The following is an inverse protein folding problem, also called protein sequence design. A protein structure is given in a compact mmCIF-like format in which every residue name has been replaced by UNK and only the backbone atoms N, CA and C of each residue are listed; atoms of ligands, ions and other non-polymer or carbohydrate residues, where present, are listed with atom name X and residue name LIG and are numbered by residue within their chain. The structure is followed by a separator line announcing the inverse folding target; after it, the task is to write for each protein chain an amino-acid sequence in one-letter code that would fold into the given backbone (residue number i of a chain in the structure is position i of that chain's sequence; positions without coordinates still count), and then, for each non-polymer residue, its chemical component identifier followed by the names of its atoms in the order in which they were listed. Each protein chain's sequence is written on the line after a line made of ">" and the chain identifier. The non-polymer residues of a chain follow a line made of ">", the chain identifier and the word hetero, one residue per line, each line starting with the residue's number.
data_IF_619295190726
#
_entry.id   IF_619295190726
#
_cell.length_a   1.000
_cell.length_b   1.000
_cell.length_c   1.000
_cell.angle_alpha   90.00
_cell.angle_beta   90.00
_cell.angle_gamma   90.00
#
_symmetry.space_group_name_H-M   'P 1'
#
loop_
_entity.id
_entity.type
_entity.pdbx_description
1 polymer ?
#
# COMPACT_ATOMS: atom_id res chain seq x y z
N UNK A 1 -31.40 19.53 -31.52
CA UNK A 1 -30.33 20.26 -30.06
C UNK A 1 -30.37 18.91 -28.90
N UNK A 2 -31.77 18.41 -28.24
CA UNK A 2 -31.54 17.36 -27.29
C UNK A 2 -30.49 16.31 -27.30
N UNK A 3 -30.52 15.29 -28.51
CA UNK A 3 -29.22 13.89 -28.61
C UNK A 3 -28.09 14.62 -28.41
N UNK A 4 -27.61 15.78 -29.29
CA UNK A 4 -26.55 15.97 -29.09
C UNK A 4 -25.31 17.04 -27.60
N UNK A 5 -26.41 17.34 -27.02
CA UNK A 5 -26.87 17.36 -25.56
C UNK A 5 -26.43 16.30 -24.56
N UNK A 6 -27.27 15.73 -24.89
CA UNK A 6 -27.76 14.17 -24.28
C UNK A 6 -25.48 13.43 -24.20
N UNK A 7 -25.79 13.37 -25.92
CA UNK A 7 -24.46 12.62 -26.18
C UNK A 7 -22.94 12.93 -25.11
N UNK A 8 -23.07 14.51 -25.44
CA UNK A 8 -21.95 15.13 -25.20
C UNK A 8 -21.45 15.05 -22.92
N UNK A 9 -22.86 15.30 -22.58
CA UNK A 9 -23.42 14.89 -20.80
C UNK A 9 -23.01 13.50 -20.79
N UNK A 10 -23.14 12.35 -21.38
CA UNK A 10 -22.21 11.01 -20.83
C UNK A 10 -21.06 10.83 -21.47
N UNK A 11 -20.79 11.34 -22.45
CA UNK A 11 -18.78 11.81 -22.83
C UNK A 11 -18.42 12.16 -21.73
N UNK A 12 -18.83 13.54 -21.03
CA UNK A 12 -18.23 14.29 -20.00
C UNK A 12 -18.37 13.20 -18.55
N UNK A 13 -19.40 12.62 -18.42
CA UNK A 13 -19.28 11.49 -17.46
C UNK A 13 -18.39 10.66 -17.84
N UNK A 14 -18.37 9.95 -18.62
CA UNK A 14 -17.39 8.68 -18.55
C UNK A 14 -15.42 9.07 -18.49
N UNK A 15 -15.80 10.26 -19.01
CA UNK A 15 -14.12 10.73 -19.44
C UNK A 15 -13.53 10.86 -17.75
N UNK A 16 -14.78 11.61 -17.23
CA UNK A 16 -14.98 12.17 -15.98
C UNK A 16 -14.40 11.30 -14.61
N UNK A 17 -15.31 10.09 -14.89
CA UNK A 17 -14.90 8.52 -14.19
C UNK A 17 -13.71 8.24 -14.38
N UNK A 18 -13.44 7.71 -15.66
CA UNK A 18 -12.22 7.15 -16.15
C UNK A 18 -10.89 8.02 -15.46
N UNK A 19 -11.01 9.15 -15.60
CA UNK A 19 -9.93 10.45 -14.94
C UNK A 19 -9.59 10.13 -13.40
N UNK A 20 -10.83 10.04 -12.75
CA UNK A 20 -11.00 9.88 -11.43
C UNK A 20 -10.58 8.55 -10.89
N UNK A 21 -10.94 7.56 -11.78
CA UNK A 21 -10.16 6.30 -11.22
C UNK A 21 -8.93 6.03 -11.41
N UNK A 22 -8.39 6.78 -12.75
CA UNK A 22 -6.98 6.90 -13.09
C UNK A 22 -6.20 7.59 -11.81
N UNK A 23 -6.55 8.57 -11.65
CA UNK A 23 -5.69 9.47 -10.29
C UNK A 23 -5.90 8.75 -8.94
N UNK A 24 -6.61 8.05 -8.12
CA UNK A 24 -7.23 7.18 -7.90
C UNK A 24 -6.01 5.91 -7.77
N UNK A 25 -5.53 4.96 -8.79
CA UNK A 25 -4.78 4.21 -8.97
C UNK A 25 -2.98 4.85 -8.74
N UNK A 26 -2.87 5.65 -9.27
CA UNK A 26 -1.47 6.09 -9.42
C UNK A 26 -1.38 6.89 -8.05
N UNK A 27 -2.43 7.47 -7.02
CA UNK A 27 -2.01 7.59 -6.05
C UNK A 27 -1.94 6.75 -4.87
N UNK A 28 -2.70 5.43 -5.12
CA UNK A 28 -2.88 4.31 -4.88
C UNK A 28 -1.07 3.79 -5.01
N UNK A 29 -0.46 3.08 -5.72
CA UNK A 29 0.54 3.18 -6.23
C UNK A 29 1.55 3.88 -5.47
N UNK A 30 1.66 5.43 -5.78
CA UNK A 30 2.49 6.38 -5.13
C UNK A 30 2.69 6.00 -3.58
N UNK A 31 0.89 5.83 -2.98
CA UNK A 31 1.17 5.63 -1.78
C UNK A 31 2.00 4.18 -1.12
N UNK A 32 1.57 3.24 -1.81
CA UNK A 32 2.70 1.58 -1.35
C UNK A 32 3.54 1.93 -1.45
N UNK A 33 4.43 2.42 -2.79
CA UNK A 33 5.69 2.61 -2.82
C UNK A 33 6.16 3.46 -1.46
N UNK A 34 5.55 4.38 -1.12
CA UNK A 34 6.18 5.35 -0.29
C UNK A 34 6.24 5.24 0.87
N UNK A 35 4.71 4.20 1.50
CA UNK A 35 4.49 3.78 3.17
C UNK A 35 5.02 1.93 3.38
N UNK A 36 5.20 1.67 2.21
CA UNK A 36 5.52 0.09 2.20
C UNK A 36 6.90 -0.46 1.70
N UNK A 37 7.53 0.46 1.12
CA UNK A 37 8.80 -0.16 0.68
C UNK A 37 9.92 0.70 1.08
N UNK A 38 10.63 0.43 1.59
CA UNK A 38 11.78 0.94 2.47
C UNK A 38 13.53 0.00 2.04
N UNK A 39 14.07 0.50 0.87
CA UNK A 39 15.46 -0.19 0.24
C UNK A 39 16.01 0.79 -0.50
N UNK A 40 17.22 1.00 0.11
CA UNK A 40 17.81 -0.06 0.97
C UNK A 40 17.05 0.55 2.49
N UNK A 41 17.24 -0.56 3.25
CA UNK A 41 16.76 -0.25 4.83
C UNK A 41 16.81 0.95 5.25
N UNK A 42 16.77 2.03 5.71
CA UNK A 42 17.07 3.19 6.76
C UNK A 42 17.02 2.92 8.04
N UNK A 43 17.94 3.20 8.36
CA UNK A 43 18.23 3.52 10.32
C UNK A 43 17.69 4.58 10.88
N UNK A 44 16.82 5.10 11.68
CA UNK A 44 16.48 6.09 12.21
C UNK A 44 17.31 6.13 13.55
N UNK A 45 17.65 7.50 13.91
CA UNK A 45 18.16 7.73 14.77
C UNK A 45 17.61 7.44 16.48
N UNK A 46 18.72 7.50 17.44
CA UNK A 46 18.12 6.51 18.35
C UNK A 46 17.06 7.42 19.36
N UNK A 47 16.52 8.50 19.06
CA UNK A 47 15.41 9.30 19.48
C UNK A 47 14.12 8.86 19.01
N UNK A 48 14.12 7.92 17.79
CA UNK A 48 12.82 7.38 17.63
C UNK A 48 12.67 6.13 18.29
N UNK A 49 13.17 5.57 18.75
CA UNK A 49 13.31 4.80 19.67
C UNK A 49 12.88 3.05 19.02
N UNK A 50 13.49 3.20 17.53
CA UNK A 50 13.05 2.06 16.94
C UNK A 50 12.65 2.36 15.31
N UNK A 51 12.81 1.30 14.54
CA UNK A 51 12.23 1.69 13.33
C UNK A 51 11.13 1.80 13.08
N UNK A 52 10.50 1.29 13.77
CA UNK A 52 8.83 1.31 12.90
C UNK A 52 8.26 2.38 14.24
N UNK A 53 8.87 2.77 15.32
CA UNK A 53 8.39 4.07 15.83
C UNK A 53 8.54 5.26 15.00
N UNK A 54 9.86 4.79 14.39
CA UNK A 54 10.42 6.28 12.97
C UNK A 54 9.32 6.20 11.98
N UNK A 55 9.05 5.28 11.38
CA UNK A 55 8.05 4.67 9.93
C UNK A 55 6.75 4.83 10.35
N UNK A 56 6.50 4.49 11.32
CA UNK A 56 5.14 4.72 11.39
C UNK A 56 5.26 6.36 12.33
N UNK A 57 5.82 7.05 12.24
CA UNK A 57 5.17 8.24 12.66
C UNK A 57 5.24 9.22 11.29
N UNK A 58 5.55 8.77 10.19
CA UNK A 58 5.54 8.87 8.99
C UNK A 58 4.36 8.53 8.48
N UNK A 59 4.09 7.45 8.35
CA UNK A 59 2.72 6.57 8.18
C UNK A 59 1.73 7.27 8.51
N UNK A 60 1.26 7.47 9.74
CA UNK A 60 0.46 8.39 10.65
C UNK A 60 0.06 9.53 9.49
N UNK A 61 1.44 10.53 9.85
CA UNK A 61 1.45 11.72 8.83
C UNK A 61 0.62 11.51 7.04
N UNK A 62 1.07 10.91 6.89
CA UNK A 62 0.81 10.51 5.36
C UNK A 62 -1.18 10.15 5.10
N UNK A 63 -1.19 9.32 6.52
CA UNK A 63 -3.05 9.04 6.70
C UNK A 63 -3.90 9.53 6.94
N UNK A 64 -3.16 11.10 7.50
CA UNK A 64 -3.81 12.09 8.40
C UNK A 64 -4.73 11.16 9.44
N UNK A 65 -4.09 10.16 9.95
CA UNK A 65 -5.26 9.31 11.38
C UNK A 65 -4.54 9.78 12.81
N UNK A 66 -5.90 9.95 12.94
CA UNK A 66 -5.67 10.10 14.39
C UNK A 66 -5.19 9.41 15.58
N UNK A 67 -5.75 7.61 14.58
CA UNK A 67 -5.75 6.33 15.30
C UNK A 67 -3.89 6.09 15.59
N UNK A 68 -3.55 5.26 15.97
CA UNK A 68 -2.73 4.16 16.01
C UNK A 68 -2.85 2.99 14.85
N UNK A 69 -2.33 2.81 13.87
CA UNK A 69 -2.21 1.95 12.69
C UNK A 69 -1.99 0.20 13.75
N UNK A 70 -2.91 -0.64 13.62
CA UNK A 70 -2.17 -1.99 14.27
C UNK A 70 -0.84 -2.83 13.61
N UNK A 71 -1.09 -2.75 12.69
CA UNK A 71 -0.04 -3.62 11.95
C UNK A 71 0.34 -2.73 10.59
N UNK A 72 1.28 -2.74 10.24
CA UNK A 72 2.00 -2.30 8.90
C UNK A 72 2.93 -3.13 8.42
N UNK A 73 3.16 -3.66 6.96
CA UNK A 73 4.51 -3.97 6.51
C UNK A 73 4.99 -3.24 5.39
N UNK A 74 6.62 -3.71 5.76
CA UNK A 74 7.35 -2.72 4.97
C UNK A 74 8.66 -3.50 4.55
N UNK A 75 8.12 -3.95 3.30
CA UNK A 75 9.03 -4.25 2.10
C UNK A 75 10.37 -3.64 2.33
N UNK A 76 11.37 -4.53 1.70
CA UNK A 76 12.96 -4.16 2.56
C UNK A 76 13.63 -5.14 0.95
N UNK A 77 12.98 -4.88 -0.04
CA UNK A 77 13.66 -5.46 -1.72
C UNK A 77 13.20 -4.00 -2.26
N UNK A 78 14.26 -3.85 -4.02
CA UNK A 78 14.17 -3.20 -4.89
C UNK A 78 12.74 -3.19 -5.31
N UNK A 79 12.26 -1.66 -6.09
CA UNK A 79 11.26 -1.84 -6.25
C UNK A 79 10.75 -2.52 -7.49
N UNK A 80 11.69 -2.91 -8.11
CA UNK A 80 11.64 -3.62 -9.49
C UNK A 80 11.34 -5.02 -9.27
N UNK A 81 11.61 -5.24 -8.00
CA UNK A 81 11.84 -6.81 -7.58
C UNK A 81 10.22 -7.14 -7.12
N UNK A 82 9.45 -6.18 -6.34
CA UNK A 82 8.59 -6.00 -5.48
C UNK A 82 7.45 -5.84 -6.71
N UNK A 83 7.98 -5.10 -7.45
CA UNK A 83 6.39 -4.47 -8.89
C UNK A 83 6.18 -6.42 -10.14
N UNK A 84 6.94 -6.79 -10.14
CA UNK A 84 7.20 -8.30 -11.13
C UNK A 84 6.13 -9.32 -10.57
N UNK A 85 5.84 -9.14 -8.70
CA UNK A 85 4.44 -9.89 -8.70
C UNK A 85 3.29 -9.32 -8.85
N UNK A 86 3.10 -8.25 -9.59
CA UNK A 86 1.42 -7.61 -10.03
C UNK A 86 2.46 -7.47 -11.78
N UNK A 87 2.56 -7.75 -12.49
CA UNK A 87 2.73 -8.02 -13.72
C UNK A 87 2.02 -8.91 -14.04
N UNK A 88 1.69 -9.91 -13.43
CA UNK A 88 0.29 -10.85 -13.67
C UNK A 88 -0.43 -11.08 -12.34
N UNK A 89 -1.35 -10.72 -12.10
CA UNK A 89 -2.15 -10.91 -10.87
C UNK A 89 -3.24 -12.46 -11.00
N UNK A 90 -2.81 -13.21 -10.27
CA UNK A 90 -3.67 -14.27 -10.49
C UNK A 90 -5.05 -14.28 -10.21
N UNK A 91 -5.49 -13.47 -9.49
CA UNK A 91 -7.07 -13.46 -9.41
C UNK A 91 -7.71 -12.14 -8.96
N UNK A 92 -9.10 -12.26 -8.74
CA UNK A 92 -9.68 -10.91 -8.10
C UNK A 92 -10.33 -11.56 -6.79
N UNK A 93 -9.79 -9.71 -6.40
CA UNK A 93 -10.26 -10.24 -4.92
C UNK A 93 -11.71 -9.50 -4.17
N UNK A 94 -12.68 -10.07 -4.55
CA UNK A 94 -14.00 -9.39 -4.32
C UNK A 94 -14.38 -8.25 -3.54
N UNK A 95 -13.60 -8.82 -2.31
CA UNK A 95 -13.49 -8.27 -0.75
C UNK A 95 -12.72 -6.44 -0.80
N UNK A 96 -12.01 -6.93 -1.88
CA UNK A 96 -11.44 -5.57 -1.79
C UNK A 96 -11.49 -4.60 -3.43
N UNK A 97 -12.58 -5.20 -3.98
CA UNK A 97 -12.67 -4.76 -5.20
C UNK A 97 -11.36 -4.81 -5.85
N UNK A 98 -10.33 -5.56 -5.91
CA UNK A 98 -9.37 -5.20 -6.92
C UNK A 98 -8.30 -6.00 -7.15
N UNK A 99 -7.75 -6.50 -8.05
CA UNK A 99 -6.99 -7.62 -8.37
C UNK A 99 -5.48 -7.68 -7.60
N UNK A 100 -5.40 -9.34 -7.12
CA UNK A 100 -4.57 -10.00 -6.35
C UNK A 100 -3.48 -10.70 -6.01
N UNK A 101 -2.57 -10.97 -5.36
CA UNK A 101 -1.79 -12.47 -6.22
C UNK A 101 -1.01 -12.03 -4.64
N UNK A 102 -0.42 -13.84 -4.61
CA UNK A 102 0.57 -14.20 -3.59
C UNK A 102 2.05 -14.05 -4.29
N UNK A 103 2.62 -13.36 -3.57
CA UNK A 103 4.01 -13.21 -4.07
C UNK A 103 4.92 -14.82 -4.07
N UNK A 104 5.77 -15.47 -5.21
CA UNK A 104 6.11 -16.58 -5.80
C UNK A 104 7.14 -16.39 -4.47
N UNK A 105 7.82 -15.44 -4.41
CA UNK A 105 9.23 -15.44 -3.37
C UNK A 105 8.36 -14.88 -2.38
N UNK A 106 9.54 -15.18 -0.65
CA UNK A 106 9.42 -14.62 0.25
C UNK A 106 10.06 -13.01 0.17
N UNK A 107 9.90 -12.47 0.77
CA UNK A 107 10.52 -11.12 0.30
C UNK A 107 10.83 -11.01 2.29
N UNK A 108 12.08 -9.83 2.20
CA UNK A 108 12.06 -9.56 3.56
C UNK A 108 11.45 -8.11 4.11
N UNK A 109 10.70 -8.51 5.33
CA UNK A 109 10.24 -7.02 5.37
C UNK A 109 10.52 -7.17 7.05
N UNK A 110 9.68 -5.99 7.13
CA UNK A 110 9.69 -5.44 8.71
C UNK A 110 8.15 -5.28 9.31
N UNK A 111 7.72 -6.63 9.84
CA UNK A 111 6.14 -6.26 10.51
C UNK A 111 6.64 -4.81 11.65
N UNK A 112 5.80 -3.93 11.56
CA UNK A 112 4.92 -2.83 12.39
C UNK A 112 3.99 -2.92 13.23
N UNK A 113 3.87 -3.82 14.18
CA UNK A 113 2.68 -4.34 14.64
C UNK A 113 2.50 -3.18 16.88
N UNK A 114 1.36 -2.47 16.18
CA UNK A 114 0.91 -1.84 18.12
C UNK A 114 1.34 -2.40 19.21
N UNK A 115 2.27 -1.70 19.82
CA UNK A 115 2.37 -2.50 21.24
C UNK A 115 1.17 -2.00 22.03
N UNK A 116 0.88 -3.34 23.12
CA UNK A 116 -0.21 -3.50 23.27
C UNK A 116 -0.59 -2.25 24.55
N UNK A 117 0.37 -2.08 25.33
CA UNK A 117 0.35 -0.99 26.39
C UNK A 117 0.67 0.64 26.18
N UNK A 118 0.25 1.23 25.12
CA UNK A 118 0.09 2.24 24.54
C UNK A 118 0.12 3.21 25.91
N UNK A 119 0.81 4.55 25.48
CA UNK A 119 0.88 5.98 26.20
C UNK A 119 -0.40 6.63 25.97
N UNK A 120 -0.88 7.32 26.44
CA UNK A 120 -2.03 8.49 26.08
C UNK A 120 -1.74 9.03 25.09
N UNK A 121 -1.36 9.57 24.61
CA UNK A 121 -0.92 10.55 23.62
C UNK A 121 0.09 10.47 22.44
N UNK A 122 0.79 9.23 22.48
CA UNK A 122 1.59 8.28 21.35
C UNK A 122 1.28 6.88 20.94
N UNK A 123 2.01 7.10 19.98
CA UNK A 123 1.64 5.14 19.40
C UNK A 123 3.42 4.87 19.60
N UNK A 124 3.42 3.32 19.93
CA UNK A 124 4.51 2.75 19.94
C UNK A 124 3.96 1.46 19.49
N UNK A 125 5.36 1.03 18.85
CA UNK A 125 5.10 -0.29 18.03
C UNK A 125 6.76 -1.35 18.10
N UNK A 126 6.48 -2.29 18.29
CA UNK A 126 7.19 -3.39 17.50
C UNK A 126 8.08 -3.63 16.33
N UNK A 127 9.12 -4.04 16.48
CA UNK A 127 9.72 -4.21 14.77
C UNK A 127 10.08 -5.64 14.98
N UNK A 128 9.32 -6.28 13.95
CA UNK A 128 9.60 -8.00 13.58
C UNK A 128 10.28 -7.78 11.86
N UNK A 129 11.66 -8.42 12.10
CA UNK A 129 12.05 -8.58 10.72
C UNK A 129 12.37 -9.94 10.51
N UNK A 130 11.75 -9.99 9.00
CA UNK A 130 11.24 -11.86 8.69
C UNK A 130 11.37 -11.36 7.15
N UNK A 131 11.03 -12.77 7.15
CA UNK A 131 11.16 -13.35 5.45
C UNK A 131 9.68 -13.78 5.32
N UNK A 132 8.51 -13.65 4.08
CA UNK A 132 7.56 -14.08 4.03
C UNK A 132 6.88 -13.69 3.04
N UNK A 133 6.18 -14.71 2.45
CA UNK A 133 5.18 -14.51 1.14
C UNK A 133 3.90 -13.04 1.70
N UNK A 134 3.36 -12.62 0.89
CA UNK A 134 2.70 -11.72 1.12
C UNK A 134 1.56 -12.03 -0.12
N UNK A 135 0.26 -11.37 0.90
CA UNK A 135 -0.70 -11.02 -0.63
C UNK A 135 -1.01 -10.04 -1.24
N UNK A 136 -0.76 -9.19 -2.25
CA UNK A 136 -0.87 -7.99 -2.81
C UNK A 136 -1.77 -7.78 -3.66
N UNK A 137 -2.53 -6.25 -3.39
CA UNK A 137 -3.21 -5.67 -4.29
C UNK A 137 -2.49 -5.35 -5.95
N UNK A 138 -3.34 -5.24 -6.64
CA UNK A 138 -2.50 -4.79 -7.69
C UNK A 138 -3.10 -4.24 -8.47
N UNK A 139 -3.24 -3.18 -9.32
CA UNK A 139 -4.10 -2.13 -9.94
C UNK A 139 -4.60 -2.58 -11.05
N UNK A 140 -4.08 -4.20 -11.77
CA UNK A 140 -4.09 -4.50 -13.10
C UNK A 140 -4.08 -5.94 -13.40
N UNK A 141 -4.89 -7.02 -13.66
CA UNK A 141 -4.76 -8.02 -14.21
C UNK A 141 -3.36 -8.29 -14.82
N UNK A 142 -3.05 -7.73 -15.87
CA UNK A 142 -1.80 -7.82 -16.15
C UNK A 142 -0.86 -6.57 -16.16
N UNK A 143 0.41 -6.64 -16.33
CA UNK A 143 1.06 -5.06 -16.46
C UNK A 143 1.12 -4.30 -15.28
N UNK A 144 0.43 -4.64 -14.34
CA UNK A 144 -0.22 -3.96 -13.11
C UNK A 144 0.61 -3.39 -12.32
N UNK A 145 0.64 -2.76 -10.91
CA UNK A 145 1.66 -2.12 -10.11
C UNK A 145 0.76 -2.76 -8.73
N UNK A 146 1.77 -2.44 -7.57
CA UNK A 146 1.50 -3.20 -6.16
C UNK A 146 0.78 -1.60 -5.71
N UNK A 147 -0.63 -2.04 -5.09
CA UNK A 147 -1.66 -0.70 -4.25
C UNK A 147 -1.72 -1.25 -3.26
N UNK A 148 -1.59 -2.22 -2.93
CA UNK A 148 -1.54 -2.49 -0.85
C UNK A 148 -1.14 -4.00 -0.69
N UNK A 149 -1.22 -4.73 0.73
CA UNK A 149 -0.73 -5.57 1.33
C UNK A 149 -1.95 -5.58 2.00
N UNK A 150 -2.12 -7.07 1.64
CA UNK A 150 -4.28 -7.30 2.37
C UNK A 150 -3.42 -8.53 3.51
N UNK A 151 -2.16 -8.85 3.39
CA UNK A 151 -1.82 -10.37 4.26
C UNK A 151 -0.14 -10.64 4.47
N UNK A 152 -0.04 -11.66 5.30
CA UNK A 152 0.99 -12.60 4.93
C UNK A 152 0.50 -14.22 4.87
N UNK A 153 1.48 -14.94 3.79
CA UNK A 153 0.99 -16.64 4.03
C UNK A 153 1.92 -17.10 5.56
#
# INVERSE_FOLDING_TARGET
>A
MAPLVAQLLFLQVVLGTALLENIKTQLAIKNFRTLHVDYPKVTYAQGFQGYCNGLMSYVRGRQESWYCPRIHYVLHAPWTVIWKFCKYSESFCENYNEYCTLTKDSIPLTICSLYPRQPPTSCRYNSTLTNQRLYLLCSEKYDGEPIDIIGLY
#
